data_IF_942783456637
#
_entry.id   IF_942783456637
#
_cell.length_a   1.000
_cell.length_b   1.000
_cell.length_c   1.000
_cell.angle_alpha   90.00
_cell.angle_beta   90.00
_cell.angle_gamma   90.00
#
_symmetry.space_group_name_H-M   'P 1'
#
loop_
_entity.id
_entity.type
_entity.pdbx_description
1 polymer ?
#
# COMPACT_ATOMS: atom_id res chain seq x y z
N UNK A 1 17.66 -24.84 -6.80
CA UNK A 1 17.59 -24.40 -5.25
C UNK A 1 16.54 -24.36 -4.80
N UNK A 2 15.36 -24.97 -3.91
CA UNK A 2 14.11 -25.18 -3.27
C UNK A 2 13.93 -23.51 -2.28
N UNK A 3 13.11 -22.65 -3.22
CA UNK A 3 12.90 -20.99 -2.81
C UNK A 3 11.49 -21.65 -2.24
N UNK A 4 11.01 -20.76 -1.04
CA UNK A 4 9.54 -20.65 -0.94
C UNK A 4 9.58 -19.21 -1.13
N UNK A 5 7.86 -18.89 -1.34
CA UNK A 5 6.96 -17.47 -1.27
C UNK A 5 6.42 -17.56 -0.47
N UNK A 6 6.13 -15.81 -0.21
CA UNK A 6 5.15 -15.24 0.86
C UNK A 6 4.85 -14.47 0.83
N UNK A 7 3.26 -14.13 1.54
CA UNK A 7 3.06 -12.88 0.84
C UNK A 7 2.10 -12.10 2.16
N UNK A 8 2.09 -11.55 2.82
CA UNK A 8 2.29 -10.82 3.87
C UNK A 8 1.47 -9.54 3.75
N UNK A 9 0.55 -9.17 5.33
CA UNK A 9 -0.06 -7.49 5.07
C UNK A 9 -1.54 -7.63 4.79
N UNK A 10 -2.10 -6.61 4.09
CA UNK A 10 -3.18 -6.23 3.41
C UNK A 10 -2.77 -6.59 1.85
N UNK A 11 -3.43 -7.18 1.04
CA UNK A 11 -3.36 -7.25 -0.10
C UNK A 11 -3.40 -6.10 -1.49
N UNK A 12 -2.76 -6.19 -2.51
CA UNK A 12 -2.39 -4.95 -3.65
C UNK A 12 -2.77 -6.04 -4.61
N UNK A 13 -3.10 -5.10 -5.80
CA UNK A 13 -2.91 -5.60 -7.41
C UNK A 13 -1.54 -5.35 -7.31
N UNK A 14 -1.06 -6.51 -8.24
CA UNK A 14 0.68 -7.07 -8.36
C UNK A 14 1.70 -7.92 -7.85
N UNK A 15 0.96 -8.13 -6.78
CA UNK A 15 1.33 -9.44 -6.05
C UNK A 15 1.41 -10.33 -6.91
N UNK A 16 0.78 -10.83 -7.66
CA UNK A 16 1.00 -12.22 -8.65
C UNK A 16 1.66 -12.32 -9.48
N UNK A 17 1.98 -11.08 -9.94
CA UNK A 17 2.89 -10.88 -10.86
C UNK A 17 4.44 -10.75 -10.63
N UNK A 18 4.36 -10.54 -9.17
CA UNK A 18 5.59 -10.63 -8.32
C UNK A 18 5.90 -11.93 -8.71
N UNK A 19 5.18 -13.06 -8.01
CA UNK A 19 5.28 -14.28 -8.01
C UNK A 19 5.49 -15.19 -9.28
N UNK A 20 4.90 -14.57 -10.00
CA UNK A 20 4.67 -15.09 -11.69
C UNK A 20 6.35 -15.01 -12.12
N UNK A 21 6.91 -13.38 -12.13
CA UNK A 21 8.24 -13.62 -12.80
C UNK A 21 9.09 -14.08 -11.79
N UNK A 22 9.32 -14.15 -9.99
CA UNK A 22 10.55 -14.73 -9.84
C UNK A 22 10.19 -16.28 -9.82
N UNK A 23 9.05 -17.30 -10.12
CA UNK A 23 9.34 -18.64 -9.94
C UNK A 23 9.11 -18.76 -11.39
N UNK A 24 9.22 -18.23 -12.63
CA UNK A 24 9.29 -18.42 -13.75
C UNK A 24 10.55 -18.14 -14.28
N UNK A 25 11.52 -16.93 -13.90
CA UNK A 25 13.30 -17.01 -13.58
C UNK A 25 13.70 -17.85 -13.22
N UNK A 26 13.19 -18.38 -12.12
CA UNK A 26 13.85 -19.16 -11.29
C UNK A 26 14.03 -20.70 -11.90
N UNK A 27 12.80 -20.94 -12.05
CA UNK A 27 12.61 -22.00 -12.88
C UNK A 27 13.70 -22.24 -13.88
N UNK A 28 13.36 -21.40 -15.15
CA UNK A 28 13.71 -21.93 -16.42
C UNK A 28 15.53 -20.83 -16.72
N UNK A 29 15.66 -20.08 -15.83
CA UNK A 29 17.37 -19.66 -16.03
C UNK A 29 18.15 -20.59 -14.77
N UNK A 30 17.74 -21.07 -13.24
CA UNK A 30 18.77 -21.60 -12.19
C UNK A 30 17.99 -23.07 -11.84
N UNK A 31 17.13 -22.98 -12.71
CA UNK A 31 16.45 -24.69 -12.37
C UNK A 31 15.81 -24.84 -10.87
N UNK A 32 15.51 -23.49 -9.86
CA UNK A 32 14.54 -24.06 -9.02
C UNK A 32 13.45 -24.90 -9.03
N UNK A 33 13.42 -25.35 -8.14
CA UNK A 33 12.15 -25.79 -7.06
C UNK A 33 11.56 -24.42 -6.46
N UNK A 34 10.24 -24.16 -6.44
CA UNK A 34 9.64 -23.04 -5.71
C UNK A 34 8.18 -24.20 -5.22
N UNK A 35 7.79 -23.29 -3.73
CA UNK A 35 6.94 -23.25 -3.26
C UNK A 35 5.96 -22.10 -2.29
N UNK A 36 5.21 -21.75 -2.43
CA UNK A 36 4.18 -20.84 -1.63
C UNK A 36 3.31 -20.54 -0.62
N UNK A 37 3.57 -20.30 1.15
CA UNK A 37 3.38 -20.51 2.24
C UNK A 37 1.65 -19.52 1.50
N UNK A 38 0.63 -20.86 2.17
CA UNK A 38 -0.61 -19.95 1.99
C UNK A 38 -0.70 -19.15 3.35
N UNK A 39 -1.13 -17.92 3.13
CA UNK A 39 -1.60 -17.18 4.32
C UNK A 39 -0.37 -16.52 4.93
N UNK A 40 0.36 -16.11 4.34
CA UNK A 40 1.72 -15.20 4.44
C UNK A 40 2.47 -15.97 6.08
N UNK A 41 2.51 -15.44 6.63
CA UNK A 41 3.61 -16.16 7.93
C UNK A 41 3.06 -17.39 9.03
N UNK A 42 1.61 -17.07 8.61
CA UNK A 42 0.63 -17.84 9.40
C UNK A 42 0.67 -19.48 8.59
N UNK A 43 0.95 -19.29 7.40
CA UNK A 43 1.06 -20.65 6.77
C UNK A 43 2.68 -21.11 6.52
N UNK A 44 3.76 -20.42 7.56
CA UNK A 44 4.85 -21.21 7.50
C UNK A 44 5.14 -21.60 8.80
N UNK A 45 4.13 -20.99 9.23
CA UNK A 45 3.63 -21.36 11.03
C UNK A 45 3.74 -23.24 10.89
N UNK A 46 2.61 -22.63 10.05
CA UNK A 46 1.36 -24.43 10.06
C UNK A 46 1.56 -25.30 9.35
N UNK A 47 3.05 -24.82 8.38
CA UNK A 47 3.72 -25.45 7.15
C UNK A 47 2.89 -26.07 6.22
N UNK A 48 1.54 -24.99 5.88
CA UNK A 48 0.92 -24.92 5.12
C UNK A 48 1.05 -24.20 3.94
N UNK A 49 1.46 -24.99 2.73
CA UNK A 49 1.82 -24.15 1.81
C UNK A 49 1.50 -25.22 0.25
N UNK A 50 1.74 -24.60 -1.18
CA UNK A 50 1.46 -25.36 -2.60
C UNK A 50 2.44 -25.44 -3.44
N UNK A 51 3.00 -26.25 -4.17
CA UNK A 51 3.77 -26.09 -5.02
C UNK A 51 3.75 -25.06 -6.13
N UNK A 52 4.72 -24.16 -6.45
CA UNK A 52 4.91 -23.32 -7.38
C UNK A 52 5.36 -23.77 -8.16
N UNK A 53 4.34 -24.40 -9.51
CA UNK A 53 5.14 -24.63 -10.87
C UNK A 53 4.82 -23.76 -12.42
N UNK A 54 5.36 -23.72 -13.28
CA UNK A 54 4.68 -23.08 -14.53
C UNK A 54 3.58 -23.13 -15.16
N UNK A 55 3.06 -24.03 -14.99
CA UNK A 55 1.42 -24.36 -15.32
C UNK A 55 0.43 -23.99 -13.88
N UNK A 56 0.55 -23.75 -12.96
CA UNK A 56 0.00 -22.92 -11.85
C UNK A 56 0.14 -21.50 -11.60
N UNK A 57 1.41 -20.59 -12.10
CA UNK A 57 1.54 -19.45 -12.02
C UNK A 57 1.27 -18.91 -13.38
N UNK A 58 0.66 -19.95 -14.68
CA UNK A 58 0.23 -19.36 -15.73
C UNK A 58 -0.80 -18.12 -16.01
N UNK A 59 -0.92 -17.16 -15.94
CA UNK A 59 -1.93 -16.39 -16.30
C UNK A 59 -2.21 -15.44 -15.13
N UNK A 60 -1.64 -15.27 -13.57
CA UNK A 60 -1.83 -14.54 -12.41
C UNK A 60 -1.42 -13.40 -12.49
N UNK A 61 0.14 -13.12 -13.40
CA UNK A 61 0.22 -11.97 -13.47
C UNK A 61 -1.10 -10.82 -13.87
N UNK A 62 -1.79 -11.59 -14.33
CA UNK A 62 -3.25 -10.62 -15.10
C UNK A 62 -4.35 -10.24 -13.75
N UNK A 63 -4.36 -11.08 -12.81
CA UNK A 63 -5.21 -11.19 -12.07
C UNK A 63 -4.85 -10.61 -10.51
N UNK A 64 -5.67 -9.19 -9.45
CA UNK A 64 -5.44 -8.84 -8.46
C UNK A 64 -5.41 -9.89 -7.20
N UNK A 65 -5.03 -9.46 -6.05
CA UNK A 65 -4.69 -10.13 -5.27
C UNK A 65 -3.51 -10.64 -4.86
N UNK A 66 -3.52 -12.28 -4.05
CA UNK A 66 -2.55 -12.86 -4.39
C UNK A 66 -3.29 -14.27 -4.34
N UNK A 67 -2.60 -15.29 -5.21
CA UNK A 67 -2.73 -16.74 -5.00
C UNK A 67 -2.47 -17.31 -3.50
N UNK A 68 -1.51 -16.86 -2.79
CA UNK A 68 -1.02 -17.53 -1.69
C UNK A 68 -1.87 -17.08 -0.32
N UNK A 69 -2.80 -15.83 -0.71
CA UNK A 69 -3.59 -15.53 0.26
C UNK A 69 -2.19 -14.40 1.52
N UNK A 70 -3.07 -14.04 2.35
CA UNK A 70 -2.29 -13.11 3.23
C UNK A 70 -3.28 -13.64 5.29
N UNK A 71 -2.22 -12.88 5.77
CA UNK A 71 -2.27 -12.93 7.01
C UNK A 71 -1.42 -11.24 7.79
N UNK A 72 -1.75 -11.27 8.97
CA UNK A 72 -1.55 -10.44 9.40
C UNK A 72 -0.80 -11.14 10.90
N UNK A 73 -0.21 -12.16 10.58
CA UNK A 73 0.72 -12.96 11.70
C UNK A 73 1.89 -12.24 11.41
N UNK A 74 2.47 -11.67 13.43
CA UNK A 74 3.10 -11.66 13.46
C UNK A 74 4.57 -12.54 14.49
N UNK A 75 5.27 -13.28 13.36
CA UNK A 75 6.33 -14.19 14.01
C UNK A 75 6.95 -13.71 15.35
N UNK A 76 7.58 -12.59 15.77
CA UNK A 76 8.02 -12.11 16.59
C UNK A 76 7.20 -12.42 17.62
N UNK A 77 6.09 -12.30 17.90
CA UNK A 77 4.98 -12.44 19.21
C UNK A 77 4.64 -13.56 19.62
N UNK A 78 5.66 -14.41 18.64
CA UNK A 78 4.62 -15.88 18.77
C UNK A 78 5.88 -16.85 19.85
N UNK A 79 6.27 -17.14 20.99
CA UNK A 79 6.89 -18.47 21.94
C UNK A 79 7.49 -19.05 20.75
N UNK A 80 8.69 -19.18 20.79
CA UNK A 80 8.80 -20.44 20.04
C UNK A 80 9.02 -19.81 18.56
N UNK A 81 8.52 -18.96 18.13
CA UNK A 81 8.08 -19.00 16.44
C UNK A 81 9.08 -18.80 15.49
N UNK A 82 10.81 -18.33 15.67
CA UNK A 82 11.43 -18.74 15.10
C UNK A 82 12.39 -19.78 14.78
N UNK A 83 12.38 -20.64 16.04
CA UNK A 83 12.62 -21.95 16.02
C UNK A 83 11.83 -22.75 15.12
N UNK A 84 10.18 -22.64 15.42
CA UNK A 84 9.26 -23.39 14.33
C UNK A 84 9.53 -22.62 12.83
N UNK A 85 9.90 -22.09 12.70
CA UNK A 85 10.35 -21.04 11.06
C UNK A 85 11.46 -22.06 10.53
N UNK A 86 12.57 -21.46 11.40
CA UNK A 86 13.50 -22.70 11.28
C UNK A 86 13.21 -24.25 10.79
N UNK A 87 12.41 -24.66 11.71
CA UNK A 87 12.10 -26.25 11.64
C UNK A 87 11.54 -26.42 10.45
N UNK A 88 10.18 -25.67 10.22
CA UNK A 88 9.88 -25.80 9.05
C UNK A 88 10.47 -25.88 7.66
N UNK A 89 11.21 -24.96 7.70
CA UNK A 89 12.52 -24.83 5.99
C UNK A 89 13.02 -25.69 6.22
N UNK A 90 13.70 -26.19 7.39
CA UNK A 90 14.83 -27.44 7.48
C UNK A 90 13.77 -28.25 7.06
N UNK A 91 12.95 -28.72 7.42
CA UNK A 91 12.06 -29.98 7.23
C UNK A 91 11.54 -30.39 5.74
N UNK A 92 11.25 -29.18 5.34
CA UNK A 92 10.92 -29.26 3.90
C UNK A 92 12.31 -28.73 2.39
N UNK A 93 13.19 -28.77 3.14
CA UNK A 93 14.49 -28.56 2.60
C UNK A 93 14.52 -27.13 1.38
N UNK A 94 13.74 -26.44 2.48
CA UNK A 94 14.04 -24.78 1.65
C UNK A 94 15.55 -24.12 2.33
N UNK A 95 15.66 -23.94 0.90
CA UNK A 95 17.32 -23.01 1.04
C UNK A 95 17.04 -21.49 0.97
N UNK A 96 15.82 -21.04 0.78
CA UNK A 96 15.36 -19.49 0.82
C UNK A 96 14.02 -19.08 0.57
N UNK A 97 14.08 -18.10 1.00
CA UNK A 97 12.52 -17.16 1.43
C UNK A 97 12.25 -15.55 0.77
N UNK A 98 11.34 -15.88 0.02
CA UNK A 98 11.01 -14.47 -0.77
C UNK A 98 9.80 -13.86 -0.06
N UNK A 99 9.53 -12.38 0.50
CA UNK A 99 8.97 -11.86 1.82
C UNK A 99 8.44 -11.45 0.78
N UNK A 100 6.97 -10.82 0.13
CA UNK A 100 6.12 -10.02 -0.56
C UNK A 100 5.45 -8.99 0.87
N UNK A 101 5.50 -8.26 1.52
CA UNK A 101 5.26 -7.13 2.38
C UNK A 101 5.43 -6.06 2.31
N UNK A 102 4.80 -5.06 3.30
CA UNK A 102 4.75 -4.02 3.88
C UNK A 102 5.73 -4.13 4.62
N UNK A 103 5.90 -3.10 5.61
CA UNK A 103 6.76 -2.60 6.54
C UNK A 103 6.75 -3.94 7.82
N UNK A 104 5.51 -4.10 8.47
CA UNK A 104 5.39 -5.44 9.01
C UNK A 104 5.97 -6.67 8.83
N UNK A 105 5.83 -7.07 7.73
CA UNK A 105 6.14 -8.36 6.29
C UNK A 105 7.59 -8.20 6.97
N UNK A 106 8.33 -6.95 6.03
CA UNK A 106 9.92 -6.65 6.38
C UNK A 106 10.30 -6.85 7.48
N UNK A 107 9.85 -6.02 8.67
CA UNK A 107 10.25 -6.33 10.20
C UNK A 107 10.13 -7.77 10.50
N UNK A 108 9.65 -8.61 10.40
CA UNK A 108 9.65 -10.05 10.55
C UNK A 108 10.77 -10.87 9.41
N UNK A 109 10.86 -9.84 8.33
CA UNK A 109 11.83 -10.68 7.41
C UNK A 109 12.98 -10.28 8.12
N UNK A 110 13.35 -9.18 8.37
CA UNK A 110 14.52 -8.67 8.76
C UNK A 110 15.12 -9.72 10.40
N UNK A 111 14.11 -9.97 11.30
CA UNK A 111 14.44 -10.53 12.04
C UNK A 111 14.62 -11.83 11.92
N UNK A 112 14.29 -12.42 11.03
CA UNK A 112 14.53 -13.99 10.34
C UNK A 112 15.81 -14.36 9.91
N UNK A 113 15.89 -13.06 9.04
CA UNK A 113 17.23 -13.08 8.17
C UNK A 113 18.56 -12.74 9.72
N UNK A 114 18.60 -12.20 10.42
CA UNK A 114 19.24 -11.91 11.48
C UNK A 114 19.55 -12.71 12.32
N UNK A 115 18.73 -14.04 12.79
CA UNK A 115 18.38 -15.08 13.32
C UNK A 115 19.20 -16.18 11.81
N UNK A 116 19.79 -16.14 11.10
CA UNK A 116 20.08 -17.43 9.99
C UNK A 116 19.47 -17.70 9.26
N UNK A 117 18.18 -17.21 9.21
CA UNK A 117 16.76 -17.09 7.76
C UNK A 117 17.70 -16.83 6.60
N UNK A 118 17.79 -17.42 5.71
CA UNK A 118 18.03 -16.85 4.14
C UNK A 118 17.08 -16.36 3.81
N UNK A 119 16.74 -14.90 3.71
CA UNK A 119 15.86 -14.48 3.13
C UNK A 119 15.64 -12.86 2.48
N UNK A 120 15.24 -12.17 1.44
CA UNK A 120 14.87 -11.42 0.86
C UNK A 120 13.62 -10.67 0.72
N UNK A 121 13.47 -9.11 0.83
CA UNK A 121 12.27 -8.85 0.70
C UNK A 121 11.86 -7.99 -0.65
N UNK A 122 10.21 -8.63 -0.69
CA UNK A 122 9.65 -6.95 -2.09
C UNK A 122 9.03 -6.21 -1.36
N UNK A 123 8.92 -5.29 -1.73
CA UNK A 123 8.10 -3.99 -1.28
C UNK A 123 6.94 -3.83 -1.52
N UNK A 124 6.28 -4.57 -0.98
CA UNK A 124 4.24 -4.45 -1.10
C UNK A 124 3.37 -3.12 -0.16
N UNK A 125 2.89 -2.42 -0.93
CA UNK A 125 1.62 -1.31 -0.19
C UNK A 125 1.36 -1.00 -1.13
N UNK A 126 0.23 -0.37 -1.15
CA UNK A 126 -0.69 0.25 -1.91
C UNK A 126 -0.06 2.14 -1.20
N UNK A 127 0.01 2.12 -0.14
CA UNK A 127 0.39 3.46 0.54
C UNK A 127 1.56 4.06 0.10
N UNK A 128 2.72 3.36 -0.72
CA UNK A 128 3.51 4.10 -1.33
C UNK A 128 4.67 4.45 -0.14
N UNK A 129 4.76 3.88 1.67
CA UNK A 129 5.18 4.47 2.04
C UNK A 129 6.48 3.60 2.85
N UNK A 130 7.09 2.86 2.13
CA UNK A 130 8.38 1.96 2.03
C UNK A 130 9.78 2.83 1.86
N UNK A 131 10.37 3.16 2.46
CA UNK A 131 11.26 4.10 2.16
C UNK A 131 12.61 3.59 1.57
N UNK A 132 13.31 4.49 0.75
CA UNK A 132 14.63 3.98 0.28
C UNK A 132 13.48 3.24 -1.74
N UNK A 133 12.58 3.03 -1.38
CA UNK A 133 12.25 3.09 -3.02
C UNK A 133 11.27 3.94 -3.71
N UNK A 134 11.46 4.30 -4.82
CA UNK A 134 10.94 5.81 -5.35
C UNK A 134 9.22 5.30 -5.60
N UNK A 135 8.61 4.21 -5.83
CA UNK A 135 7.06 3.36 -5.79
C UNK A 135 7.29 1.90 -5.59
N UNK A 136 6.09 1.89 -4.83
CA UNK A 136 5.53 0.05 -4.49
C UNK A 136 4.73 -0.09 -5.60
N UNK A 137 4.43 -1.82 -6.11
CA UNK A 137 3.55 -2.04 -6.73
C UNK A 137 2.25 -1.81 -5.73
N UNK A 138 1.25 -1.48 -6.57
CA UNK A 138 -0.56 -1.78 -6.03
C UNK A 138 -0.83 -0.25 -6.05
N UNK A 139 0.24 0.95 -5.64
CA UNK A 139 0.22 2.43 -5.28
C UNK A 139 -0.73 2.80 -6.95
N UNK A 140 0.17 2.52 -8.02
CA UNK A 140 -0.85 2.93 -9.05
C UNK A 140 -1.69 2.51 -9.43
N UNK A 141 -2.90 1.29 -9.56
CA UNK A 141 -3.64 0.58 -9.04
C UNK A 141 -4.60 1.47 -8.38
N UNK A 142 -4.58 1.80 -6.82
CA UNK A 142 -4.99 2.53 -6.07
C UNK A 142 -5.58 3.90 -6.31
N UNK A 143 -4.44 4.88 -6.72
CA UNK A 143 -4.60 6.14 -7.61
C UNK A 143 -5.12 5.91 -8.20
N UNK A 144 -5.16 5.01 -9.37
CA UNK A 144 -6.37 5.06 -10.59
C UNK A 144 -7.72 4.80 -10.10
N UNK A 145 -7.79 3.73 -9.22
CA UNK A 145 -9.36 3.36 -8.87
C UNK A 145 -10.10 4.99 -7.98
N UNK A 146 -8.97 5.70 -6.73
CA UNK A 146 -9.22 7.01 -5.88
C UNK A 146 -9.38 8.16 -7.39
N UNK A 147 -8.56 7.85 -8.33
CA UNK A 147 -9.38 9.07 -9.47
C UNK A 147 -10.13 8.55 -9.96
N UNK A 148 -10.34 7.29 -10.76
CA UNK A 148 -12.07 6.83 -11.13
C UNK A 148 -13.35 7.65 -10.22
N UNK A 149 -12.72 7.25 -8.74
CA UNK A 149 -14.01 7.77 -8.27
C UNK A 149 -14.36 9.20 -7.98
N UNK A 150 -12.96 9.80 -7.77
CA UNK A 150 -13.03 11.64 -8.09
C UNK A 150 -13.55 11.79 -9.39
N UNK A 151 -13.47 11.41 -10.77
CA UNK A 151 -13.95 11.42 -11.60
C UNK A 151 -15.30 11.96 -11.72
N UNK A 152 -16.35 10.56 -11.29
CA UNK A 152 -17.52 10.18 -10.69
C UNK A 152 -18.03 11.26 -10.12
N UNK A 153 -17.27 11.31 -8.64
CA UNK A 153 -18.03 12.45 -8.01
C UNK A 153 -18.26 13.68 -8.19
N UNK A 154 -17.64 14.61 -9.05
CA UNK A 154 -17.54 15.53 -9.64
C UNK A 154 -18.67 16.03 -10.73
N UNK A 155 -19.28 15.03 -11.38
CA UNK A 155 -20.66 14.79 -11.92
C UNK A 155 -21.63 15.12 -10.89
N UNK A 156 -21.55 13.64 -10.00
CA UNK A 156 -22.66 14.32 -9.10
C UNK A 156 -22.84 15.18 -8.35
N UNK A 157 -21.95 15.93 -8.04
CA UNK A 157 -21.33 17.37 -6.70
C UNK A 157 -21.55 18.44 -7.43
N UNK A 158 -21.49 18.89 -9.21
CA UNK A 158 -21.78 19.38 -9.76
C UNK A 158 -23.51 19.43 -9.94
N UNK A 159 -24.08 18.61 -10.57
CA UNK A 159 -25.60 18.67 -10.49
C UNK A 159 -26.61 18.42 -9.48
N UNK A 160 -25.75 18.10 -8.50
CA UNK A 160 -26.55 18.85 -7.33
C UNK A 160 -26.40 19.86 -6.25
N UNK A 161 -25.38 20.47 -6.84
CA UNK A 161 -24.33 22.07 -6.12
C UNK A 161 -24.30 21.63 -4.40
N UNK A 162 -23.49 20.70 -4.38
CA UNK A 162 -22.74 19.81 -3.11
C UNK A 162 -21.44 19.80 -3.16
N UNK A 163 -21.09 19.57 -1.73
CA UNK A 163 -19.61 19.64 -1.20
C UNK A 163 -19.57 18.35 -1.47
N UNK A 164 -18.60 17.24 -1.97
CA UNK A 164 -18.42 15.77 -1.02
C UNK A 164 -16.88 15.26 -1.01
N UNK A 165 -17.17 14.88 0.43
CA UNK A 165 -15.74 14.92 0.80
C UNK A 165 -15.11 13.17 0.23
N UNK A 166 -14.26 13.13 -0.13
CA UNK A 166 -13.89 11.47 -0.48
C UNK A 166 -12.66 10.90 0.44
N UNK A 167 -13.02 10.49 0.94
CA UNK A 167 -11.94 9.40 1.82
C UNK A 167 -11.07 8.44 1.41
N UNK A 168 -9.91 8.72 1.33
CA UNK A 168 -9.05 7.39 1.02
C UNK A 168 -8.12 7.16 1.54
N UNK A 169 -7.49 5.80 1.47
CA UNK A 169 -6.28 5.22 1.94
C UNK A 169 -5.21 5.80 2.36
N UNK A 170 -4.08 5.06 2.82
CA UNK A 170 -2.48 5.71 2.82
C UNK A 170 -2.24 5.51 4.17
N UNK A 171 -3.01 5.31 5.17
CA UNK A 171 -2.64 6.19 6.40
C UNK A 171 -1.66 6.77 7.63
N UNK A 172 -0.53 6.58 7.36
CA UNK A 172 0.68 8.05 7.86
C UNK A 172 1.04 8.58 6.52
N UNK A 173 0.74 8.17 5.71
CA UNK A 173 1.29 8.99 3.91
C UNK A 173 -0.03 9.20 3.18
N UNK A 174 0.42 10.27 2.86
CA UNK A 174 -0.37 11.16 1.84
C UNK A 174 -0.42 10.81 0.41
N UNK A 175 0.34 10.00 -0.07
CA UNK A 175 0.57 9.86 -1.60
C UNK A 175 -0.60 9.66 -2.33
N UNK A 176 -1.81 8.24 -1.81
CA UNK A 176 -2.89 8.13 -2.85
C UNK A 176 -4.05 9.62 -2.87
N UNK A 177 -3.68 10.18 -1.30
CA UNK A 177 -4.71 11.56 -1.33
C UNK A 177 -4.37 12.58 -2.67
N UNK A 178 -3.09 12.43 -2.05
CA UNK A 178 -2.33 13.76 -3.48
C UNK A 178 -2.33 12.94 -4.86
N UNK A 179 -1.94 12.07 -5.27
CA UNK A 179 -1.56 11.68 -6.69
C UNK A 179 -3.58 11.21 -7.16
N UNK A 180 -4.12 11.24 -6.79
CA UNK A 180 -5.47 11.18 -6.92
C UNK A 180 -5.95 12.51 -6.62
N UNK A 181 -5.80 12.99 -6.10
CA UNK A 181 -6.73 14.92 -5.99
C UNK A 181 -6.35 15.52 -6.65
N UNK A 182 -5.04 15.12 -7.52
CA UNK A 182 -4.43 15.93 -8.45
C UNK A 182 -4.79 15.53 -9.74
N UNK A 183 -5.19 14.07 -9.81
CA UNK A 183 -5.06 13.87 -11.33
C UNK A 183 -6.48 13.83 -11.60
N UNK A 184 -7.39 13.88 -10.17
CA UNK A 184 -9.21 13.90 -10.04
C UNK A 184 -9.44 15.36 -10.39
N UNK A 185 -8.04 16.21 -10.22
CA UNK A 185 -8.78 17.47 -10.17
C UNK A 185 -9.82 18.15 -9.04
N UNK A 186 -9.16 17.39 -7.60
CA UNK A 186 -9.77 17.54 -6.48
C UNK A 186 -9.35 19.69 -5.75
N UNK A 187 -10.80 20.44 -5.32
CA UNK A 187 -10.58 21.59 -4.82
C UNK A 187 -9.69 21.61 -3.78
N UNK A 188 -9.85 20.54 -3.08
CA UNK A 188 -8.66 20.70 -2.12
C UNK A 188 -8.48 18.96 -1.71
N UNK A 189 -6.85 19.19 -1.28
CA UNK A 189 -6.18 17.79 -1.17
C UNK A 189 -6.10 17.90 0.70
N UNK A 190 -6.32 17.36 1.22
CA UNK A 190 -5.73 16.50 2.45
C UNK A 190 -5.26 15.92 3.05
N UNK A 191 -3.67 15.93 3.09
CA UNK A 191 -2.42 14.85 4.18
C UNK A 191 -2.60 14.65 5.31
N UNK A 192 -2.07 13.59 5.97
CA UNK A 192 -1.67 13.17 7.55
C UNK A 192 -0.40 13.61 7.44
N UNK A 193 0.44 14.33 6.61
CA UNK A 193 1.49 15.24 6.60
C UNK A 193 1.50 16.60 7.26
N UNK A 194 0.53 17.30 6.95
CA UNK A 194 -0.22 18.50 7.47
C UNK A 194 -1.52 18.23 7.85
N UNK A 195 -1.23 18.96 9.33
CA UNK A 195 -2.56 19.67 10.12
C UNK A 195 -4.06 20.30 9.28
N UNK A 196 -5.48 19.64 9.65
CA UNK A 196 -6.04 20.45 8.56
C UNK A 196 -6.66 21.76 9.35
N UNK A 197 -6.42 22.64 8.43
CA UNK A 197 -6.93 23.90 8.57
C UNK A 197 -8.16 23.91 8.33
N UNK A 198 -9.08 23.96 9.18
CA UNK A 198 -10.65 23.75 8.40
C UNK A 198 -11.29 25.55 7.76
N UNK A 199 -10.44 26.28 8.54
CA UNK A 199 -11.04 27.91 7.99
C UNK A 199 -10.60 28.04 6.62
N UNK A 200 -9.41 27.50 6.55
CA UNK A 200 -8.67 27.53 4.80
C UNK A 200 -9.82 27.04 3.96
N UNK A 201 -9.81 25.48 4.54
CA UNK A 201 -11.01 24.52 3.57
C UNK A 201 -12.23 25.46 2.95
N UNK A 202 -12.89 25.75 4.18
CA UNK A 202 -14.25 26.31 3.90
C UNK A 202 -13.87 27.78 3.38
N UNK A 203 -12.62 28.68 2.89
CA UNK A 203 -12.66 29.61 2.17
C UNK A 203 -12.36 29.38 1.06
N UNK A 204 -11.58 28.34 0.69
CA UNK A 204 -11.35 27.89 -0.45
C UNK A 204 -12.65 27.29 -1.28
N UNK A 205 -13.27 26.62 -0.96
CA UNK A 205 -14.86 26.07 -1.01
C UNK A 205 -15.57 27.27 -1.19
N UNK A 206 -16.04 28.65 -0.21
CA UNK A 206 -16.42 29.47 -0.63
C UNK A 206 -15.86 30.22 -1.75
N UNK A 207 -14.74 30.67 -1.98
CA UNK A 207 -14.23 31.38 -2.99
C UNK A 207 -14.85 30.65 -4.31
N UNK A 208 -14.81 29.38 -4.55
CA UNK A 208 -15.23 28.59 -5.53
C UNK A 208 -16.66 28.66 -5.52
N UNK A 209 -17.67 28.70 -5.12
CA UNK A 209 -18.65 29.14 -5.07
C UNK A 209 -19.16 30.45 -5.51
N UNK A 210 -18.55 31.56 -5.13
CA UNK A 210 -18.90 32.76 -4.96
C UNK A 210 -18.02 33.23 -6.82
N UNK A 211 -17.36 32.30 -7.53
CA UNK A 211 -16.44 32.37 -8.78
C UNK A 211 -17.45 31.02 -9.32
N UNK A 212 -18.67 31.20 -9.35
CA UNK A 212 -19.87 30.80 -10.11
C UNK A 212 -19.44 28.95 -10.24
N UNK A 213 -18.50 28.22 -8.98
CA UNK A 213 -18.27 26.70 -9.47
C UNK A 213 -19.06 26.31 -7.88
N UNK A 214 -20.85 25.98 -8.15
CA UNK A 214 -21.25 25.52 -7.09
C UNK A 214 -21.42 24.33 -6.57
N UNK A 215 -20.26 23.44 -6.64
CA UNK A 215 -20.15 22.64 -6.04
C UNK A 215 -18.49 22.17 -5.70
N UNK A 216 -17.91 21.20 -4.49
CA UNK A 216 -16.62 21.69 -4.42
C UNK A 216 -16.26 19.68 -4.13
N UNK A 217 -15.03 19.17 -4.48
CA UNK A 217 -14.45 18.23 -4.35
C UNK A 217 -13.65 18.40 -3.63
N UNK A 218 -13.23 17.76 -2.15
CA UNK A 218 -12.13 17.47 -1.24
C UNK A 218 -11.44 16.02 -1.07
N UNK A 219 -10.76 15.70 -1.00
CA UNK A 219 -9.99 14.38 -1.01
C UNK A 219 -9.22 14.42 0.53
N UNK A 220 -9.27 13.26 1.08
CA UNK A 220 -8.77 13.52 2.38
C UNK A 220 -8.30 11.76 2.36
N UNK A 221 -7.07 12.21 3.15
CA UNK A 221 -6.20 10.64 3.60
C UNK A 221 -7.64 9.90 5.03
N UNK A 222 -7.55 9.15 5.10
CA UNK A 222 -7.68 8.26 6.13
C UNK A 222 -7.01 8.75 7.60
N UNK A 223 -5.55 8.59 7.30
CA UNK A 223 -4.64 9.01 8.00
C UNK A 223 -4.70 10.43 8.62
N UNK A 224 -5.72 11.37 8.35
CA UNK A 224 -5.30 13.00 8.57
C UNK A 224 -5.82 13.04 9.89
N UNK A 225 -5.23 14.37 10.45
CA UNK A 225 -5.61 14.79 12.10
C UNK A 225 -6.72 16.17 12.02
N UNK A 226 -7.74 15.71 12.54
CA UNK A 226 -8.68 17.04 12.37
C UNK A 226 -9.02 17.88 13.92
N UNK A 227 -8.29 18.82 13.91
CA UNK A 227 -7.90 19.57 15.63
C UNK A 227 -9.16 19.18 16.00
N UNK A 228 -10.59 19.74 15.85
CA UNK A 228 -11.74 19.51 16.26
C UNK A 228 -12.15 17.99 17.28
N UNK A 229 -11.76 17.07 16.30
CA UNK A 229 -11.98 16.52 16.54
C UNK A 229 -11.03 14.82 17.27
N UNK A 230 -10.00 15.62 16.77
CA UNK A 230 -8.65 14.26 16.94
C UNK A 230 -8.49 13.41 15.51
N UNK A 231 -7.77 12.35 15.63
CA UNK A 231 -7.52 11.50 15.26
C UNK A 231 -8.95 10.50 14.57
N UNK A 232 -9.67 10.27 14.05
CA UNK A 232 -10.74 9.28 14.16
C UNK A 232 -10.67 8.05 13.68
N UNK A 233 -10.32 7.16 15.32
CA UNK A 233 -10.55 5.80 14.57
C UNK A 233 -11.68 4.99 14.59
N UNK A 234 -12.26 4.38 13.55
CA UNK A 234 -12.80 3.35 12.80
C UNK A 234 -13.30 2.37 13.57
N UNK A 235 -12.17 1.91 14.77
CA UNK A 235 -12.30 0.81 15.63
C UNK A 235 -11.36 0.99 16.92
N UNK A 236 -11.90 0.77 18.01
CA UNK A 236 -10.60 0.45 19.26
C UNK A 236 -9.63 -0.90 19.42
N UNK A 237 -10.02 -1.79 18.17
CA UNK A 237 -9.26 -2.87 18.01
C UNK A 237 -8.45 -2.62 17.07
N UNK A 238 -7.23 -3.14 18.03
CA UNK A 238 -5.79 -2.83 17.32
C UNK A 238 -5.38 -4.29 16.76
N UNK A 239 -4.56 -4.72 15.29
CA UNK A 239 -4.07 -6.16 14.77
C UNK A 239 -3.01 -6.53 15.48
N UNK A 240 -2.39 -7.70 14.98
CA UNK A 240 -1.44 -7.79 15.96
C UNK A 240 0.43 -7.53 15.75
N UNK A 241 0.32 -6.40 14.49
CA UNK A 241 0.96 -5.28 14.86
C UNK A 241 0.99 -4.36 15.77
N UNK A 242 -0.38 -3.94 16.39
CA UNK A 242 -1.07 -2.89 17.22
C UNK A 242 -1.15 -1.31 16.42
N UNK A 243 -1.77 -1.77 15.46
CA UNK A 243 -2.19 -0.70 13.89
C UNK A 243 -3.49 -0.17 14.87
N UNK A 244 -4.68 0.01 14.81
CA UNK A 244 -5.99 0.93 14.44
C UNK A 244 -6.44 0.93 13.42
N UNK A 245 -7.57 0.94 12.95
CA UNK A 245 -7.93 0.93 12.06
C UNK A 245 -8.36 2.41 12.05
N UNK A 246 -8.36 3.21 11.02
CA UNK A 246 -7.97 4.37 10.67
C UNK A 246 -10.33 4.42 9.74
N UNK A 247 -11.17 5.39 10.17
CA UNK A 247 -12.11 5.76 9.05
C UNK A 247 -13.09 6.46 9.57
N UNK A 248 -13.20 7.33 8.89
CA UNK A 248 -14.48 8.23 8.71
C UNK A 248 -14.25 9.49 9.13
N UNK A 249 -12.61 10.42 8.77
CA UNK A 249 -12.53 11.65 9.14
C UNK A 249 -13.32 12.07 7.98
N UNK A 250 -13.50 11.15 6.75
CA UNK A 250 -14.41 12.20 5.39
C UNK A 250 -15.86 12.56 5.93
N UNK A 251 -16.56 11.79 6.71
CA UNK A 251 -17.62 11.95 7.67
C UNK A 251 -17.99 13.13 8.58
N UNK A 252 -16.69 13.49 9.43
CA UNK A 252 -16.67 14.49 10.63
C UNK A 252 -16.65 15.82 9.85
N UNK A 253 -15.48 15.59 8.72
CA UNK A 253 -14.73 16.55 7.77
C UNK A 253 -16.14 17.00 7.06
N UNK A 254 -17.28 16.67 6.58
CA UNK A 254 -18.19 16.68 6.11
C UNK A 254 -19.17 17.50 6.76
N UNK A 255 -19.31 16.55 8.52
CA UNK A 255 -20.15 17.55 9.08
C UNK A 255 -19.82 19.14 9.34
N UNK A 256 -18.39 19.26 9.45
CA UNK A 256 -18.00 20.26 10.17
C UNK A 256 -17.79 21.35 8.63
N UNK A 257 -17.62 20.98 7.53
CA UNK A 257 -17.62 22.18 6.63
C UNK A 257 -19.07 22.51 6.20
N UNK A 258 -20.23 21.71 6.11
CA UNK A 258 -21.22 21.99 6.27
C UNK A 258 -22.18 22.87 7.35
N UNK A 259 -21.83 22.50 8.73
CA UNK A 259 -21.79 23.43 9.96
C UNK A 259 -20.94 24.91 9.47
N UNK A 260 -20.19 24.88 9.10
CA UNK A 260 -19.20 26.11 8.99
C UNK A 260 -19.36 27.07 7.53
N UNK A 261 -20.11 26.22 6.39
CA UNK A 261 -20.55 27.02 4.66
C UNK A 261 -21.89 26.63 4.87
N UNK A 262 -22.71 26.19 5.84
CA UNK A 262 -24.03 26.22 4.69
C UNK A 262 -24.18 25.11 3.82
N UNK A 263 -22.79 24.74 3.13
CA UNK A 263 -23.03 24.12 1.81
C UNK A 263 -23.56 22.74 2.24
N UNK A 264 -24.37 22.12 1.34
CA UNK A 264 -24.96 21.01 1.31
C UNK A 264 -23.68 19.76 1.36
N UNK A 265 -22.66 18.90 1.93
CA UNK A 265 -21.78 18.06 2.58
C UNK A 265 -21.96 16.89 2.59
N UNK A 266 -21.21 15.78 1.90
CA UNK A 266 -21.58 14.84 2.03
C UNK A 266 -19.99 13.61 1.75
N UNK A 267 -20.31 12.61 2.59
CA UNK A 267 -18.80 11.82 2.29
C UNK A 267 -18.82 10.53 1.86
N UNK A 268 -18.03 10.19 0.81
CA UNK A 268 -17.77 8.76 0.18
C UNK A 268 -16.72 8.47 0.94
N UNK A 269 -16.83 7.29 1.56
CA UNK A 269 -15.50 6.54 2.25
C UNK A 269 -15.17 5.04 0.89
N UNK A 270 -14.17 5.07 0.15
CA UNK A 270 -13.68 4.35 -0.61
C UNK A 270 -13.39 2.74 -0.06
N UNK A 271 -12.53 3.07 0.68
CA UNK A 271 -11.61 2.45 1.42
C UNK A 271 -11.06 0.83 0.92
N UNK A 272 -11.75 -0.22 1.22
CA UNK A 272 -10.94 -1.53 0.63
C UNK A 272 -11.06 -1.78 -0.91
N UNK A 273 -11.80 -0.76 -1.43
CA UNK A 273 -12.56 -0.99 -3.04
C UNK A 273 -10.72 -0.26 -3.32
N UNK A 274 -10.05 0.06 -3.09
CA UNK A 274 -8.44 0.49 -3.15
C UNK A 274 -7.40 -0.86 -3.49
N UNK A 275 -7.67 -1.44 -3.09
CA UNK A 275 -7.00 -2.81 -2.73
C UNK A 275 -7.12 -3.99 -3.58
N UNK A 276 -8.33 -3.89 -4.32
CA UNK A 276 -8.76 -4.49 -5.37
C UNK A 276 -8.67 -4.47 -6.78
N UNK A 277 -9.29 -5.40 -7.61
CA UNK A 277 -9.09 -5.28 -8.74
C UNK A 277 -8.01 -5.62 -9.63
N UNK A 278 -7.82 -5.52 -11.34
CA UNK A 278 -6.55 -5.98 -11.80
C UNK A 278 -5.55 -4.82 -11.87
N UNK A 279 -4.24 -5.53 -11.49
CA UNK A 279 -3.43 -4.10 -11.58
C UNK A 279 -3.22 -3.42 -12.92
N UNK A 280 -2.73 -2.34 -12.81
CA UNK A 280 -2.73 -1.42 -14.11
C UNK A 280 -1.27 -2.18 -14.84
N UNK A 281 -0.83 -1.62 -16.06
CA UNK A 281 0.09 -1.78 -16.73
C UNK A 281 1.17 -1.46 -16.07
N UNK A 282 1.31 -0.54 -15.28
CA UNK A 282 2.36 -0.10 -14.70
C UNK A 282 2.75 -1.33 -13.51
N UNK A 283 2.17 -1.34 -12.07
CA UNK A 283 2.03 -2.71 -11.50
C UNK A 283 2.01 -3.42 -11.20
N UNK A 284 1.64 -4.08 -13.22
CA UNK A 284 2.01 -5.77 -13.43
C UNK A 284 3.48 -5.61 -14.03
N UNK A 285 3.79 -4.44 -14.71
CA UNK A 285 5.52 -4.34 -14.99
C UNK A 285 6.55 -4.27 -13.99
N UNK A 286 6.02 -3.40 -12.85
CA UNK A 286 6.87 -3.40 -11.78
C UNK A 286 6.52 -4.30 -10.74
N UNK A 287 5.51 -5.01 -10.70
CA UNK A 287 5.61 -6.12 -9.98
C UNK A 287 6.94 -7.78 -10.53
N UNK A 288 6.12 -7.50 -12.10
CA UNK A 288 7.06 -8.79 -12.78
C UNK A 288 8.42 -8.23 -12.43
N UNK A 289 9.41 -6.74 -12.39
CA UNK A 289 10.38 -6.63 -12.49
C UNK A 289 11.07 -6.82 -10.82
N UNK A 290 10.44 -6.29 -9.93
CA UNK A 290 10.59 -6.51 -8.61
C UNK A 290 10.64 -7.84 -8.86
N UNK A 291 10.10 -9.40 -9.34
CA UNK A 291 10.35 -10.84 -8.71
C UNK A 291 11.34 -10.97 -9.66
N UNK A 292 11.62 -10.43 -10.66
CA UNK A 292 13.12 -10.79 -11.31
C UNK A 292 14.09 -10.67 -10.66
N UNK A 293 14.49 -9.49 -10.19
CA UNK A 293 15.45 -9.43 -9.12
C UNK A 293 15.20 -9.72 -8.04
N UNK A 294 14.22 -10.04 -7.23
CA UNK A 294 14.07 -10.71 -6.09
C UNK A 294 14.54 -12.22 -6.03
N UNK A 295 14.43 -12.77 -7.08
CA UNK A 295 15.10 -14.39 -7.43
C UNK A 295 16.98 -13.96 -7.43
N UNK A 296 17.60 -13.03 -8.48
CA UNK A 296 18.88 -12.84 -8.40
C UNK A 296 18.82 -12.67 -7.33
N UNK A 297 18.95 -11.83 -6.41
CA UNK A 297 19.44 -11.48 -5.09
C UNK A 297 19.41 -12.82 -4.24
N UNK A 298 18.67 -14.04 -4.12
CA UNK A 298 18.56 -15.19 -3.86
C UNK A 298 20.13 -15.80 -4.36
N UNK A 299 19.93 -15.51 -5.51
CA UNK A 299 21.32 -16.50 -6.19
C UNK A 299 22.70 -15.79 -5.62
N UNK A 300 22.26 -14.21 -5.82
CA UNK A 300 23.57 -13.44 -4.97
C UNK A 300 23.96 -13.43 -3.06
N UNK A 301 23.11 -14.36 -3.11
CA UNK A 301 22.91 -14.41 -1.01
C UNK A 301 22.98 -13.21 -1.24
N UNK A 302 22.17 -11.87 -1.17
CA UNK A 302 21.43 -10.81 -0.39
C UNK A 302 21.28 -11.39 0.29
N UNK A 303 20.75 -11.61 1.28
CA UNK A 303 20.50 -11.72 2.93
C UNK A 303 19.99 -10.40 3.17
N UNK A 304 18.92 -10.37 4.37
CA UNK A 304 18.25 -9.63 4.70
C UNK A 304 18.53 -7.92 4.15
N UNK A 305 18.12 -7.89 2.61
CA UNK A 305 17.76 -6.94 1.84
C UNK A 305 16.75 -7.21 1.08
N UNK A 306 16.13 -5.77 1.10
CA UNK A 306 14.84 -5.63 0.26
C UNK A 306 14.89 -4.91 -1.65
N UNK A 307 14.69 -5.61 -2.66
CA UNK A 307 14.52 -4.84 -3.63
C UNK A 307 13.57 -3.20 -3.61
N UNK A 308 14.11 -2.54 -4.44
CA UNK A 308 13.93 -0.81 -4.40
C UNK A 308 13.70 -0.27 -6.06
N UNK A 309 12.73 0.47 -6.50
CA UNK A 309 12.65 1.42 -7.67
C UNK A 309 14.01 2.15 -7.24
N UNK A 310 14.87 2.64 -8.49
CA UNK A 310 15.34 3.70 -8.08
C UNK A 310 15.48 4.42 -9.77
N UNK A 311 14.87 5.45 -9.69
CA UNK A 311 14.50 6.00 -11.35
C UNK A 311 13.88 4.68 -12.08
N UNK A 312 14.56 4.96 -12.97
CA UNK A 312 14.28 3.54 -13.88
C UNK A 312 14.89 2.23 -13.59
N UNK A 313 15.76 1.28 -12.50
CA UNK A 313 16.09 0.60 -12.53
C UNK A 313 15.92 -0.17 -10.80
N UNK A 314 15.65 -1.28 -11.15
CA UNK A 314 15.60 -2.13 -9.88
C UNK A 314 17.52 -2.40 -9.25
N UNK A 315 17.10 -2.08 -7.77
CA UNK A 315 18.00 -1.84 -7.51
C UNK A 315 18.07 -2.85 -5.82
N UNK A 316 18.81 -3.09 -4.69
CA UNK A 316 18.19 -3.19 -3.57
C UNK A 316 19.11 -2.92 -2.22
N UNK A 317 18.52 -2.62 -1.33
CA UNK A 317 19.02 -1.65 0.16
C UNK A 317 18.49 -2.94 1.15
N UNK A 318 19.46 -2.42 2.22
CA UNK A 318 18.87 -3.31 3.38
C UNK A 318 17.04 -3.20 3.87
N UNK A 319 16.94 -4.31 4.43
CA UNK A 319 15.47 -4.15 4.87
C UNK A 319 15.59 -3.39 6.49
N UNK A 320 16.49 -3.27 6.95
CA UNK A 320 16.73 -1.58 8.07
C UNK A 320 16.61 -0.68 7.45
N UNK A 321 17.30 0.07 6.52
CA UNK A 321 16.91 0.80 5.56
C UNK A 321 15.39 1.22 5.59
N UNK A 322 14.82 -0.02 4.60
CA UNK A 322 13.51 0.27 4.08
C UNK A 322 12.52 0.76 5.39
N UNK A 323 12.62 0.20 6.36
CA UNK A 323 11.42 -0.09 7.32
C UNK A 323 11.99 0.89 8.45
N UNK A 324 13.25 2.00 8.37
CA UNK A 324 13.53 2.64 9.47
C UNK A 324 12.85 3.83 9.90
N UNK A 325 12.45 4.15 8.83
CA UNK A 325 10.92 5.70 8.93
C UNK A 325 10.29 5.23 7.71
N UNK A 326 8.86 5.71 7.52
CA UNK A 326 8.17 5.83 6.42
C UNK A 326 8.57 6.87 5.38
N UNK A 327 8.20 6.59 4.38
CA UNK A 327 8.43 8.12 2.89
C UNK A 327 7.45 8.03 3.07
N UNK A 328 6.90 10.05 3.38
CA UNK A 328 6.33 10.86 3.44
C UNK A 328 6.46 11.45 2.37
N UNK A 329 5.42 12.45 1.86
CA UNK A 329 5.04 13.53 1.27
C UNK A 329 5.75 14.89 1.85
N UNK A 330 6.96 15.55 0.67
CA UNK A 330 8.04 16.67 1.57
C UNK A 330 7.12 17.78 1.11
N UNK A 331 7.84 19.39 1.14
CA UNK A 331 7.60 20.37 0.27
C UNK A 331 7.39 20.23 -0.78
N UNK A 332 7.90 19.42 -1.57
CA UNK A 332 7.83 19.67 -3.23
C UNK A 332 6.25 19.53 -3.86
N UNK A 333 5.80 18.64 -3.02
CA UNK A 333 4.35 18.16 -2.81
C UNK A 333 3.49 18.74 -2.23
N UNK A 334 3.86 19.46 -1.61
CA UNK A 334 2.70 20.73 -0.92
C UNK A 334 2.69 21.93 -1.68
N UNK A 335 3.84 22.00 -2.19
CA UNK A 335 3.66 23.63 -2.95
C UNK A 335 3.12 22.99 -4.88
N UNK A 336 2.59 21.85 -5.07
CA UNK A 336 2.14 21.51 -6.30
C UNK A 336 0.50 21.39 -5.47
N UNK A 337 0.12 21.19 -4.64
CA UNK A 337 -1.10 21.53 -4.20
C UNK A 337 -1.65 23.32 -3.85
N UNK A 338 -0.86 23.83 -2.88
CA UNK A 338 -1.18 25.38 -2.88
C UNK A 338 -0.84 25.80 -4.38
N UNK A 339 -0.56 25.55 -5.45
CA UNK A 339 0.06 25.81 -6.68
C UNK A 339 -1.23 25.87 -7.34
N UNK A 340 -2.22 24.96 -7.27
CA UNK A 340 -3.30 24.28 -7.73
C UNK A 340 -4.80 24.68 -7.00
N UNK A 341 -4.28 24.94 -6.08
CA UNK A 341 -5.90 25.88 -4.81
C UNK A 341 -6.27 27.06 -5.75
N UNK A 342 -7.34 27.34 -5.25
CA UNK A 342 -7.54 28.98 -5.33
C UNK A 342 -6.77 29.90 -4.57
N UNK A 343 -6.47 30.69 -5.04
CA UNK A 343 -5.66 32.05 -4.32
C UNK A 343 -6.96 32.92 -3.24
N UNK A 344 -6.91 32.54 -1.82
CA UNK A 344 -7.99 32.71 -0.83
C UNK A 344 -7.09 34.12 -0.35
#
# INVERSE_FOLDING_TARGET
>A
MRVALLTGGGDCPGLNAVIYAAVRKGINHYGDEFIGFLNGWRGVLDNNFIPLTLENIDGIQLKGGTILHSSRTNVKKIPGGIEKVQEVLKINKIDALIALGGDDTQSVTLYLSEHGVPSVGVPKTIDNDINGTDQTFGFDTAVMIATEAVDRIHTTADSHNRVVVVEVMGRDAGWIAYASGVAGGAHVILVPEKEIDIDHVCALLKYNYDHGKHYGVVVVAEGCHLPEVGQVIGSTQVDSFGHARLSGIGEALADLIEKKTGFETRSVNLGHTQRGGVPTAFDRVLGQRYGLHAIDMVHDQKWGRIAVLKGLDITDITIKEAIATNRRLDQRFFDVIADLEAKV
#
